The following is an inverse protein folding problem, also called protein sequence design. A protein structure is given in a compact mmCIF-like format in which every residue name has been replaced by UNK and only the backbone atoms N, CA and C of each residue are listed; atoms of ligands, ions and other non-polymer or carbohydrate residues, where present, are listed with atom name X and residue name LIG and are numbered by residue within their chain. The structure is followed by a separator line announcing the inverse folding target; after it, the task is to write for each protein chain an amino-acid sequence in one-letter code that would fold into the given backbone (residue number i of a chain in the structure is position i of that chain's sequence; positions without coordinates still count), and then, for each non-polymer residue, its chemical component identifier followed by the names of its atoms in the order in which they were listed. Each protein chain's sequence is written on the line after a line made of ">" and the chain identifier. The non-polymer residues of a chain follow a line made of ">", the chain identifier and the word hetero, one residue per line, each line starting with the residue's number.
data_IF_132154911443
#
_entry.id   IF_132154911443
#
_cell.length_a   1.000
_cell.length_b   1.000
_cell.length_c   1.000
_cell.angle_alpha   90.00
_cell.angle_beta   90.00
_cell.angle_gamma   90.00
#
_symmetry.space_group_name_H-M   'P 1'
#
loop_
_entity.id
_entity.type
_entity.pdbx_description
1 polymer ?
#
# COMPACT_ATOMS: atom_id res chain seq x y z
N UNK A 1 7.32 -43.10 26.68
CA UNK A 1 7.84 -42.66 25.26
C UNK A 1 6.83 -41.29 25.80
N UNK A 2 7.06 -40.20 25.79
CA UNK A 2 6.39 -38.76 26.29
C UNK A 2 5.61 -38.64 25.41
N UNK A 3 4.33 -37.88 25.04
CA UNK A 3 3.48 -37.52 24.14
C UNK A 3 3.68 -36.06 23.44
N UNK A 4 3.75 -35.89 22.32
CA UNK A 4 4.36 -34.53 21.26
C UNK A 4 3.42 -33.72 21.56
N UNK A 5 3.85 -32.44 22.83
CA UNK A 5 2.96 -31.03 22.62
C UNK A 5 2.94 -30.90 21.01
N UNK A 6 1.29 -30.76 21.15
CA UNK A 6 0.70 -30.28 19.61
C UNK A 6 1.60 -28.83 19.47
N UNK A 7 2.53 -28.51 18.61
CA UNK A 7 2.81 -27.14 17.51
C UNK A 7 1.60 -26.39 17.65
N UNK A 8 1.33 -25.59 18.28
CA UNK A 8 0.37 -24.25 18.32
C UNK A 8 0.33 -23.67 17.07
N UNK A 9 -0.60 -23.74 16.07
CA UNK A 9 0.15 -23.63 15.03
C UNK A 9 -0.37 -22.02 14.84
N UNK A 10 0.60 -20.96 14.71
CA UNK A 10 0.42 -19.32 14.15
C UNK A 10 -0.98 -19.18 14.15
N UNK A 11 -1.67 -18.22 14.84
CA UNK A 11 -2.56 -17.83 14.67
C UNK A 11 -2.75 -16.72 13.87
N UNK A 12 -3.42 -16.54 12.81
CA UNK A 12 -3.62 -15.13 11.93
C UNK A 12 -4.79 -14.62 11.91
N UNK A 13 -4.67 -13.21 12.92
CA UNK A 13 -5.91 -12.38 12.05
C UNK A 13 -5.71 -11.69 11.52
N UNK A 14 -6.89 -11.19 10.35
CA UNK A 14 -6.89 -10.09 9.94
C UNK A 14 -8.36 -9.31 9.63
N UNK A 15 -7.81 -8.37 9.99
CA UNK A 15 -9.60 -7.35 9.80
C UNK A 15 -9.02 -5.70 9.36
N UNK A 16 -10.02 -5.48 8.84
CA UNK A 16 -10.01 -4.28 8.00
C UNK A 16 -10.48 -3.18 9.19
N UNK A 17 -9.86 -2.23 9.21
CA UNK A 17 -9.97 -1.47 10.29
C UNK A 17 -11.02 -0.44 10.28
N UNK A 18 -12.13 -1.18 10.52
CA UNK A 18 -13.61 0.16 10.33
C UNK A 18 -13.49 1.65 10.91
N UNK A 19 -12.50 2.03 11.46
CA UNK A 19 -12.42 3.36 12.16
C UNK A 19 -11.22 3.82 11.29
N UNK A 20 -11.76 5.50 10.42
CA UNK A 20 -11.12 5.97 10.01
C UNK A 20 -9.25 5.61 9.29
N UNK A 21 -9.59 4.74 8.55
CA UNK A 21 -7.75 4.12 7.71
C UNK A 21 -7.58 5.43 7.27
N UNK A 22 -6.22 5.54 7.13
CA UNK A 22 -5.32 7.10 6.70
C UNK A 22 -5.75 7.24 5.45
N UNK A 23 -6.16 8.76 5.21
CA UNK A 23 -6.21 9.32 3.97
C UNK A 23 -5.39 9.32 3.26
N UNK A 24 -5.37 9.70 2.35
CA UNK A 24 -4.41 8.84 0.78
C UNK A 24 -4.61 10.23 0.43
N UNK A 25 -3.41 11.35 -0.21
CA UNK A 25 -3.67 12.23 -1.48
C UNK A 25 -3.53 11.79 -2.20
N UNK A 26 -4.80 11.60 -3.65
CA UNK A 26 -4.03 12.01 -4.51
C UNK A 26 -4.35 13.03 -5.61
N UNK A 27 -3.91 12.91 -7.16
CA UNK A 27 -4.27 13.61 -7.84
C UNK A 27 -4.58 13.44 -9.24
N UNK A 28 -5.47 14.51 -9.79
CA UNK A 28 -6.17 13.93 -10.57
C UNK A 28 -5.66 14.91 -11.91
N UNK A 29 -5.77 14.47 -13.14
CA UNK A 29 -5.29 15.40 -14.29
C UNK A 29 -6.71 16.30 -14.63
N UNK A 30 -6.83 17.50 -14.57
CA UNK A 30 -7.77 18.28 -15.07
C UNK A 30 -8.20 17.94 -16.86
N UNK A 31 -9.06 17.41 -16.75
CA UNK A 31 -9.92 17.69 -17.96
C UNK A 31 -11.30 18.64 -17.24
N UNK A 32 -11.40 19.92 -17.48
CA UNK A 32 -11.82 20.92 -17.20
C UNK A 32 -12.70 21.16 -18.87
N UNK A 33 -13.81 20.06 -18.65
CA UNK A 33 -14.97 20.30 -19.29
C UNK A 33 -16.29 20.77 -18.82
N UNK A 34 -16.49 22.38 -19.20
CA UNK A 34 -17.31 22.78 -18.02
C UNK A 34 -19.21 21.77 -18.24
N UNK A 35 -18.84 21.24 -19.91
CA UNK A 35 -20.34 20.93 -20.11
C UNK A 35 -20.69 19.29 -20.44
N UNK A 36 -20.52 18.68 -19.44
CA UNK A 36 -20.41 16.87 -18.87
C UNK A 36 -22.05 17.43 -18.10
N UNK A 37 -23.19 17.73 -18.43
CA UNK A 37 -24.55 17.38 -17.70
C UNK A 37 -25.14 16.13 -18.62
N UNK A 38 -24.72 15.15 -18.54
CA UNK A 38 -25.13 13.97 -18.67
C UNK A 38 -24.79 12.85 -17.38
N UNK A 39 -25.13 12.17 -16.29
CA UNK A 39 -26.37 11.48 -15.84
C UNK A 39 -26.30 11.45 -14.43
N UNK A 40 -27.02 11.34 -13.86
CA UNK A 40 -27.87 11.05 -12.24
C UNK A 40 -27.85 9.68 -12.18
N UNK A 41 -26.82 9.06 -11.54
CA UNK A 41 -27.11 7.84 -10.93
C UNK A 41 -26.82 8.14 -9.18
N UNK A 42 -27.82 8.04 -8.68
CA UNK A 42 -28.51 7.74 -7.47
C UNK A 42 -27.42 7.28 -6.45
N UNK A 43 -27.07 8.50 -5.65
CA UNK A 43 -26.94 8.42 -3.96
C UNK A 43 -27.60 6.74 -3.85
N UNK A 44 -27.45 5.89 -3.49
CA UNK A 44 -28.22 5.24 -2.13
C UNK A 44 -27.54 5.16 -1.23
N UNK A 45 -27.89 5.90 -0.27
CA UNK A 45 -27.58 6.28 1.08
C UNK A 45 -27.43 4.58 2.37
N UNK A 46 -26.10 4.65 2.54
CA UNK A 46 -25.90 3.43 3.36
C UNK A 46 -25.56 3.98 4.29
N UNK A 47 -26.12 4.42 5.30
CA UNK A 47 -26.46 5.11 6.88
C UNK A 47 -25.12 5.37 7.37
N UNK A 48 -24.30 5.86 7.03
CA UNK A 48 -23.24 6.79 7.53
C UNK A 48 -22.91 8.12 7.16
N UNK A 49 -22.97 8.77 8.54
CA UNK A 49 -22.90 10.54 8.36
C UNK A 49 -21.61 10.87 7.70
N UNK A 50 -21.44 11.92 6.32
CA UNK A 50 -20.29 12.00 5.86
C UNK A 50 -19.60 12.82 6.51
N UNK A 51 -18.54 12.19 7.01
CA UNK A 51 -17.20 12.68 7.79
C UNK A 51 -17.25 13.84 7.26
N UNK A 52 -17.31 15.22 8.05
CA UNK A 52 -17.25 16.55 6.74
C UNK A 52 -15.70 16.70 6.56
N UNK A 53 -15.82 16.87 5.42
CA UNK A 53 -14.54 16.63 4.19
C UNK A 53 -13.87 17.85 5.01
N UNK A 54 -12.40 17.57 5.63
CA UNK A 54 -11.30 18.29 5.52
C UNK A 54 -11.00 19.10 4.98
N UNK A 55 -11.51 20.64 5.39
CA UNK A 55 -11.18 21.93 4.41
C UNK A 55 -9.58 21.39 3.71
N UNK A 56 -9.92 21.66 2.63
CA UNK A 56 -8.67 20.67 1.95
C UNK A 56 -8.13 22.31 1.63
N UNK A 57 -6.93 22.96 2.23
CA UNK A 57 -5.54 23.49 2.14
C UNK A 57 -4.69 22.95 1.73
N UNK A 58 -3.77 23.54 1.00
CA UNK A 58 -2.17 23.85 0.72
C UNK A 58 -1.59 23.00 1.86
N UNK A 59 -0.77 22.20 1.96
CA UNK A 59 0.10 21.54 3.25
C UNK A 59 1.10 23.12 3.30
N UNK A 60 1.34 23.46 4.89
CA UNK A 60 2.10 24.56 4.52
C UNK A 60 3.59 23.80 5.51
N UNK A 61 3.40 22.57 5.83
CA UNK A 61 4.06 21.57 6.46
C UNK A 61 4.23 19.91 5.81
N UNK A 62 5.44 20.00 5.20
CA UNK A 62 5.34 18.44 4.27
C UNK A 62 6.52 17.95 4.90
N UNK A 63 6.39 16.66 5.63
CA UNK A 63 7.36 15.74 5.71
C UNK A 63 7.41 14.56 4.66
N UNK A 64 8.50 14.13 4.22
CA UNK A 64 9.27 13.69 3.41
C UNK A 64 9.69 12.48 3.98
N UNK A 65 9.29 11.46 3.51
CA UNK A 65 9.88 9.91 4.23
C UNK A 65 10.77 9.31 2.84
N UNK A 66 11.69 9.48 2.80
CA UNK A 66 12.58 9.30 1.33
C UNK A 66 13.64 8.05 1.82
N UNK A 67 13.16 6.69 1.02
CA UNK A 67 13.73 5.56 1.21
C UNK A 67 14.79 5.58 -0.01
N UNK A 68 16.20 5.67 0.13
CA UNK A 68 17.51 5.90 -0.59
C UNK A 68 17.57 4.99 -1.37
N UNK A 69 17.46 3.65 -0.62
CA UNK A 69 17.89 2.31 -0.82
C UNK A 69 16.85 1.82 -1.83
N UNK A 70 15.97 2.57 -1.64
CA UNK A 70 14.72 1.65 -2.94
C UNK A 70 14.39 1.48 -3.88
N UNK A 71 14.77 0.64 -5.04
CA UNK A 71 14.91 0.50 -6.09
C UNK A 71 14.85 1.37 -6.97
N UNK A 72 13.56 1.76 -6.93
CA UNK A 72 13.25 3.01 -7.84
C UNK A 72 14.20 4.65 -7.87
N UNK A 73 14.39 5.02 -6.16
CA UNK A 73 14.96 5.70 -5.96
C UNK A 73 16.78 5.79 -6.24
N UNK A 74 16.86 4.01 -6.32
CA UNK A 74 18.35 4.29 -6.28
C UNK A 74 18.46 4.29 -7.92
N UNK A 75 17.69 4.06 -8.98
CA UNK A 75 17.96 4.31 -10.36
C UNK A 75 17.60 5.63 -10.85
N UNK A 76 16.78 6.58 -10.09
CA UNK A 76 15.88 7.69 -10.33
C UNK A 76 16.62 8.34 -8.99
N UNK A 77 17.49 9.39 -8.53
CA UNK A 77 17.20 9.55 -6.97
C UNK A 77 16.39 10.96 -7.36
N UNK A 78 15.98 10.95 -5.89
CA UNK A 78 15.12 11.92 -5.59
C UNK A 78 16.17 13.30 -5.16
N UNK A 79 16.37 14.20 -6.14
CA UNK A 79 17.41 15.03 -5.00
C UNK A 79 16.91 16.01 -4.31
N UNK A 80 17.35 15.57 -2.89
CA UNK A 80 16.51 16.52 -2.05
C UNK A 80 16.22 18.20 -2.09
N UNK A 81 17.51 18.50 -2.43
CA UNK A 81 18.12 20.00 -2.91
C UNK A 81 17.14 20.41 -3.88
N UNK A 82 16.94 19.85 -5.06
CA UNK A 82 16.25 20.07 -5.94
C UNK A 82 14.51 20.16 -5.44
N UNK A 83 14.09 19.00 -4.68
CA UNK A 83 12.90 18.85 -4.05
C UNK A 83 12.64 20.50 -3.54
N UNK A 84 13.47 20.68 -2.06
CA UNK A 84 13.50 21.61 -1.46
C UNK A 84 13.07 23.04 -1.33
N UNK A 85 13.61 23.29 -2.97
CA UNK A 85 13.48 24.16 -3.96
C UNK A 85 12.05 23.93 -4.72
N UNK A 86 11.71 23.10 -4.96
CA UNK A 86 10.24 22.86 -5.71
C UNK A 86 9.37 22.86 -4.78
N UNK A 87 9.36 22.99 -3.31
CA UNK A 87 8.39 22.54 -2.56
C UNK A 87 8.61 24.06 -1.18
N UNK A 88 9.36 25.28 -2.03
CA UNK A 88 9.61 26.19 -1.17
C UNK A 88 9.50 25.73 0.23
N UNK A 89 10.81 25.61 0.29
CA UNK A 89 11.65 25.24 1.86
C UNK A 89 10.58 25.07 3.04
N UNK A 90 8.71 24.44 2.57
CA UNK A 90 7.64 23.93 3.07
C UNK A 90 8.27 22.62 3.66
N UNK A 91 9.27 21.47 3.30
CA UNK A 91 9.50 20.34 3.40
C UNK A 91 11.04 19.83 4.15
N UNK A 92 10.04 19.16 5.22
CA UNK A 92 11.79 18.41 5.49
C UNK A 92 11.79 16.89 5.45
N UNK A 93 13.17 16.46 5.17
CA UNK A 93 13.46 15.24 4.69
C UNK A 93 14.16 14.50 5.65
N UNK A 94 13.32 12.89 5.65
CA UNK A 94 13.74 11.71 6.85
C UNK A 94 14.04 10.81 5.33
N UNK A 95 15.28 10.40 5.52
CA UNK A 95 15.92 9.92 4.69
C UNK A 95 15.94 8.54 5.78
N UNK A 96 16.16 7.93 4.97
CA UNK A 96 15.94 6.15 5.27
C UNK A 96 17.24 5.39 4.31
N UNK A 97 18.30 4.56 4.95
CA UNK A 97 18.87 4.16 4.26
C UNK A 97 18.95 1.77 4.65
N UNK A 98 18.40 1.76 5.67
CA UNK A 98 17.60 0.79 5.95
C UNK A 98 16.44 0.72 6.57
N UNK A 99 15.81 -0.96 7.35
CA UNK A 99 14.75 -0.59 7.25
C UNK A 99 14.52 -0.26 9.10
N UNK A 100 15.44 -0.63 9.89
CA UNK A 100 15.98 -0.24 10.95
C UNK A 100 15.68 1.08 11.37
N UNK A 101 15.98 2.39 10.44
CA UNK A 101 16.01 3.62 10.99
C UNK A 101 14.39 4.39 10.54
N UNK A 102 13.36 3.34 9.88
CA UNK A 102 11.87 3.76 9.60
C UNK A 102 11.34 4.34 11.06
N UNK A 103 11.15 3.77 12.03
CA UNK A 103 11.05 3.85 13.57
C UNK A 103 11.28 5.65 13.79
N UNK A 104 12.16 5.53 13.90
CA UNK A 104 12.85 7.09 14.23
C UNK A 104 12.77 8.13 13.25
N UNK A 105 12.70 7.56 11.73
CA UNK A 105 12.45 8.76 10.63
C UNK A 105 10.98 9.33 11.01
N UNK A 106 9.64 8.48 11.12
CA UNK A 106 8.65 8.16 11.19
C UNK A 106 8.67 9.01 12.71
N UNK A 107 9.13 9.26 13.81
CA UNK A 107 8.97 9.72 14.66
C UNK A 107 9.44 11.20 14.50
N UNK A 108 10.63 11.63 14.23
CA UNK A 108 11.00 13.12 13.87
C UNK A 108 10.03 13.30 13.15
N UNK A 109 9.19 12.85 11.86
CA UNK A 109 8.42 13.01 11.15
C UNK A 109 7.07 13.80 11.74
N UNK A 110 6.51 13.32 12.62
CA UNK A 110 5.55 13.22 13.37
C UNK A 110 5.69 14.67 13.64
N UNK A 111 7.18 14.47 14.71
CA UNK A 111 7.37 15.83 15.79
C UNK A 111 7.25 17.53 15.06
N UNK A 112 7.39 17.35 13.82
CA UNK A 112 7.28 18.28 13.01
C UNK A 112 5.69 18.81 12.92
N UNK A 113 4.51 18.08 13.06
CA UNK A 113 3.27 17.97 12.97
C UNK A 113 2.84 18.32 11.68
N UNK A 114 2.96 17.43 10.71
CA UNK A 114 3.11 18.02 8.87
C UNK A 114 1.55 17.61 8.98
N UNK A 115 1.21 18.51 7.81
CA UNK A 115 -0.18 18.68 7.16
C UNK A 115 -0.22 17.54 6.16
N UNK A 116 0.93 17.25 5.38
CA UNK A 116 1.09 15.82 4.80
C UNK A 116 2.76 15.29 4.90
N UNK A 117 1.91 13.71 5.02
CA UNK A 117 3.23 13.13 4.93
C UNK A 117 3.64 12.49 3.66
N UNK A 118 4.45 12.56 3.18
CA UNK A 118 4.93 11.85 1.40
C UNK A 118 5.78 10.85 2.03
N UNK A 119 5.77 9.78 1.38
CA UNK A 119 6.62 8.45 1.27
C UNK A 119 6.73 8.26 -0.01
N UNK A 120 8.03 7.80 -0.32
CA UNK A 120 8.72 7.76 -1.38
C UNK A 120 9.82 6.36 -1.02
N UNK A 121 8.71 5.39 -1.50
CA UNK A 121 9.94 3.94 -1.84
C UNK A 121 8.90 2.94 -2.49
N UNK A 122 9.54 1.59 -2.38
CA UNK A 122 8.21 0.68 -2.62
C UNK A 122 7.09 0.37 -1.57
N UNK A 123 6.63 -0.83 -1.44
CA UNK A 123 5.44 -1.37 -1.24
C UNK A 123 5.75 -1.51 0.33
N UNK A 124 6.83 -2.48 0.25
CA UNK A 124 7.92 -2.46 1.47
C UNK A 124 7.94 -1.28 2.50
N UNK A 125 8.39 -0.30 1.68
CA UNK A 125 8.86 0.53 2.70
C UNK A 125 7.32 1.44 2.95
N UNK A 126 6.03 1.62 2.18
CA UNK A 126 4.59 2.13 2.63
C UNK A 126 3.99 1.08 3.65
N UNK A 127 4.11 -0.26 3.81
CA UNK A 127 4.04 -1.12 4.75
C UNK A 127 4.45 -0.88 6.14
N UNK A 128 5.82 -0.51 6.35
CA UNK A 128 7.03 -0.26 7.37
C UNK A 128 6.40 1.26 8.03
N UNK A 129 6.68 2.08 7.01
CA UNK A 129 6.47 3.32 7.76
C UNK A 129 4.99 3.62 8.15
N UNK A 130 3.69 3.06 7.49
CA UNK A 130 2.21 3.12 7.72
C UNK A 130 2.19 2.22 9.12
N UNK A 131 2.84 1.06 9.13
CA UNK A 131 2.92 0.58 10.71
C UNK A 131 3.39 1.37 11.91
N UNK A 132 4.70 2.00 11.45
CA UNK A 132 5.27 2.33 12.29
C UNK A 132 4.06 4.11 12.70
N UNK A 133 4.07 4.90 11.55
CA UNK A 133 2.99 5.95 11.79
C UNK A 133 1.82 5.45 12.84
N UNK A 134 0.85 4.57 12.34
CA UNK A 134 -0.42 4.02 13.06
C UNK A 134 -0.09 3.69 14.37
N UNK A 135 1.18 2.95 14.75
CA UNK A 135 1.41 2.65 15.97
C UNK A 135 1.89 3.95 17.24
N UNK A 136 2.56 4.85 16.46
CA UNK A 136 3.09 5.86 16.77
C UNK A 136 1.90 7.25 16.92
N UNK A 137 0.97 6.98 16.02
CA UNK A 137 -0.22 7.96 16.58
C UNK A 137 -0.65 7.25 17.46
N UNK A 138 -1.26 6.25 17.85
CA UNK A 138 -1.91 6.15 19.35
C UNK A 138 -3.32 6.18 19.26
N UNK A 139 -4.08 5.99 18.05
CA UNK A 139 -5.35 6.59 18.10
C UNK A 139 -5.51 7.71 17.55
N UNK A 140 -4.25 8.62 17.43
CA UNK A 140 -4.81 9.92 16.44
C UNK A 140 -4.47 10.07 15.58
N UNK A 141 -5.20 11.01 14.77
CA UNK A 141 -5.59 11.25 13.36
C UNK A 141 -4.35 11.34 12.94
N UNK A 142 -3.78 10.52 11.80
CA UNK A 142 -2.53 10.74 10.88
C UNK A 142 -2.62 11.50 10.22
N UNK A 143 -1.80 12.35 9.41
CA UNK A 143 -1.79 13.00 8.78
C UNK A 143 -2.24 12.84 7.25
N UNK A 144 -2.51 13.36 6.05
CA UNK A 144 -3.09 12.46 4.91
C UNK A 144 -1.55 12.26 4.30
N UNK A 145 -1.43 10.87 3.46
CA UNK A 145 -0.12 10.42 2.98
C UNK A 145 -0.16 10.72 1.71
N UNK A 146 0.85 10.71 1.03
CA UNK A 146 0.98 11.08 -0.53
C UNK A 146 2.03 10.06 -0.68
N UNK A 147 2.29 8.88 -1.74
CA UNK A 147 3.01 7.72 -1.75
C UNK A 147 3.24 8.32 -3.24
N UNK A 148 4.72 8.08 -3.42
CA UNK A 148 5.51 8.55 -4.53
C UNK A 148 6.02 6.71 -4.98
N UNK A 149 6.40 6.59 -6.31
CA UNK A 149 6.53 5.28 -6.90
C UNK A 149 8.22 4.95 -6.63
N UNK A 150 8.69 4.98 -5.14
CA UNK A 150 10.08 4.28 -5.06
C UNK A 150 10.59 2.94 -5.55
N UNK A 151 9.78 2.11 -5.94
CA UNK A 151 10.08 0.53 -5.57
C UNK A 151 9.87 -0.04 -7.07
N UNK A 152 9.88 -1.66 -6.91
CA UNK A 152 9.99 -2.22 -8.06
C UNK A 152 8.31 -2.57 -8.60
N UNK A 153 7.01 -2.67 -8.11
CA UNK A 153 5.79 -3.21 -8.44
C UNK A 153 4.81 -2.08 -7.84
N UNK A 154 4.83 -1.34 -6.86
CA UNK A 154 4.40 -0.02 -6.17
C UNK A 154 2.79 -0.55 -6.29
N UNK A 155 2.68 -1.62 -6.47
CA UNK A 155 0.91 -1.75 -6.34
C UNK A 155 -0.14 -1.07 -5.21
N UNK A 156 0.68 -0.71 -4.20
CA UNK A 156 -0.72 0.16 -3.29
C UNK A 156 -0.31 1.65 -3.69
N UNK A 157 0.68 2.19 -4.94
CA UNK A 157 0.95 3.44 -4.65
C UNK A 157 -0.06 3.46 -6.43
N UNK A 158 0.28 2.61 -7.26
CA UNK A 158 -0.61 2.23 -8.43
C UNK A 158 -2.02 2.50 -8.20
N UNK A 159 -2.76 1.73 -7.20
CA UNK A 159 -4.01 1.86 -6.79
C UNK A 159 -4.03 3.57 -6.43
N UNK A 160 -3.63 3.53 -5.73
CA UNK A 160 -3.74 5.09 -4.89
C UNK A 160 -3.33 6.41 -6.32
N UNK A 161 -2.68 6.24 -6.85
CA UNK A 161 -2.59 7.71 -7.62
C UNK A 161 -3.61 7.26 -8.85
N UNK A 162 -4.07 7.93 -9.80
CA UNK A 162 -4.77 8.27 -10.85
C UNK A 162 -3.51 8.46 -12.09
N UNK A 163 -2.60 7.81 -12.30
CA UNK A 163 -2.14 8.03 -13.25
C UNK A 163 -0.43 7.24 -13.66
N UNK A 164 -0.07 6.85 -14.93
CA UNK A 164 0.95 6.14 -15.02
C UNK A 164 2.32 5.92 -15.26
N UNK A 165 3.20 7.19 -14.59
CA UNK A 165 4.94 7.53 -15.56
C UNK A 165 5.21 8.34 -14.23
N UNK A 166 6.58 8.27 -14.01
CA UNK A 166 7.61 8.40 -13.02
C UNK A 166 7.94 10.36 -13.07
N UNK A 167 7.83 10.83 -14.24
CA UNK A 167 8.21 12.06 -14.29
C UNK A 167 6.85 12.86 -13.84
N UNK A 168 5.88 12.56 -13.77
CA UNK A 168 4.40 12.61 -12.98
C UNK A 168 4.65 12.51 -11.33
N UNK A 169 5.78 11.75 -10.96
CA UNK A 169 6.00 11.90 -9.28
C UNK A 169 6.01 13.30 -8.87
N UNK A 170 7.33 14.10 -9.52
CA UNK A 170 7.60 15.17 -8.83
C UNK A 170 6.36 16.25 -9.46
N UNK A 171 5.73 15.86 -10.61
CA UNK A 171 4.37 16.92 -11.04
C UNK A 171 3.46 16.62 -9.69
N UNK A 172 3.06 15.46 -9.14
CA UNK A 172 2.33 15.32 -8.50
C UNK A 172 2.72 15.93 -7.13
N UNK A 173 3.81 15.50 -6.90
CA UNK A 173 4.42 16.25 -5.48
C UNK A 173 3.82 17.63 -5.58
N UNK A 174 4.62 18.45 -6.74
CA UNK A 174 4.09 19.64 -6.78
C UNK A 174 3.10 20.08 -7.33
N UNK A 175 2.24 19.67 -7.68
CA UNK A 175 0.59 19.24 -7.56
C UNK A 175 -0.08 19.35 -5.78
N UNK A 176 0.43 18.61 -5.01
CA UNK A 176 0.33 18.06 -4.23
C UNK A 176 -0.11 19.54 -3.09
N UNK A 177 1.22 20.39 -3.57
CA UNK A 177 1.60 21.47 -2.49
C UNK A 177 1.27 22.84 -3.26
N UNK A 178 0.56 22.86 -4.60
CA UNK A 178 0.17 23.81 -4.97
C UNK A 178 -1.27 24.69 -4.37
N UNK A 179 -1.52 25.53 -3.83
CA UNK A 179 -2.61 25.83 -3.86
C UNK A 179 -3.57 25.92 -4.43
N UNK A 180 -3.43 26.14 -5.54
CA UNK A 180 -3.96 26.27 -7.07
C UNK A 180 -4.63 24.96 -7.59
N UNK A 181 -3.79 23.86 -7.09
CA UNK A 181 -4.54 22.98 -7.59
C UNK A 181 -5.22 22.19 -6.37
N UNK A 182 -5.02 23.07 -5.12
CA UNK A 182 -6.71 22.19 -4.14
C UNK A 182 -7.80 23.01 -4.44
N UNK A 183 -7.71 24.54 -4.95
CA UNK A 183 -8.57 25.55 -5.76
C UNK A 183 -9.46 25.17 -6.51
N UNK A 184 -8.65 24.14 -7.41
CA UNK A 184 -9.12 23.95 -9.02
C UNK A 184 -9.69 22.56 -8.08
N UNK A 185 -10.00 21.72 -7.26
CA UNK A 185 -10.15 20.76 -7.23
C UNK A 185 -9.42 19.15 -8.15
N UNK A 186 -8.08 19.46 -8.46
CA UNK A 186 -6.93 18.80 -8.94
C UNK A 186 -6.52 17.69 -8.17
N UNK A 187 -6.73 17.99 -6.55
CA UNK A 187 -6.02 17.20 -5.84
C UNK A 187 -7.56 16.62 -5.00
N UNK A 188 -7.40 15.21 -4.79
CA UNK A 188 -8.68 14.60 -4.03
C UNK A 188 -8.19 13.80 -2.82
N UNK A 189 -8.74 13.75 -1.49
CA UNK A 189 -8.26 12.89 -0.03
C UNK A 189 -9.24 11.83 -0.60
N UNK A 190 -8.49 10.47 -0.45
CA UNK A 190 -9.41 9.35 0.06
C UNK A 190 -8.90 8.55 1.02
N UNK A 191 -10.15 8.30 1.66
CA UNK A 191 -9.65 7.14 2.93
C UNK A 191 -9.80 5.61 2.06
N UNK A 192 -8.82 4.94 3.15
CA UNK A 192 -8.40 3.99 2.36
C UNK A 192 -8.23 3.02 3.67
N UNK A 193 -8.85 1.92 4.37
CA UNK A 193 -8.49 1.03 5.13
C UNK A 193 -7.49 0.46 4.71
N UNK A 194 -6.18 0.06 5.57
CA UNK A 194 -5.58 -1.17 5.30
C UNK A 194 -6.23 -2.06 5.95
N UNK A 195 -5.62 -3.07 6.19
CA UNK A 195 -5.66 -4.36 6.53
C UNK A 195 -5.04 -4.35 7.97
N UNK A 196 -5.12 -4.25 8.77
CA UNK A 196 -4.55 -5.01 10.11
C UNK A 196 -4.75 -6.48 10.18
N UNK A 197 -2.82 -6.64 10.22
CA UNK A 197 -2.56 -8.20 10.40
C UNK A 197 -1.72 -8.71 11.49
N UNK A 198 -2.49 -9.52 12.18
CA UNK A 198 -2.36 -9.44 13.57
C UNK A 198 -1.68 -11.41 13.53
N UNK A 199 -0.41 -11.23 13.99
CA UNK A 199 0.43 -12.52 14.37
C UNK A 199 1.20 -13.10 15.31
N UNK A 200 0.78 -13.86 16.27
CA UNK A 200 1.57 -14.58 17.14
C UNK A 200 3.34 -14.28 16.68
N UNK A 201 3.74 -14.19 15.22
CA UNK A 201 5.26 -13.97 14.74
C UNK A 201 5.69 -12.41 15.14
N UNK A 202 4.95 -11.73 15.33
CA UNK A 202 5.52 -10.21 15.49
C UNK A 202 4.69 -9.68 16.97
N UNK A 203 5.53 -8.86 16.85
CA UNK A 203 5.32 -7.87 18.29
C UNK A 203 4.30 -6.83 17.64
N UNK A 204 3.08 -6.90 18.38
CA UNK A 204 1.37 -5.76 17.17
C UNK A 204 1.29 -6.34 15.96
N UNK A 205 0.25 -5.33 15.90
CA UNK A 205 -0.01 -5.74 14.84
C UNK A 205 0.82 -5.35 13.52
N UNK A 206 0.21 -5.40 12.15
CA UNK A 206 1.35 -5.02 10.95
C UNK A 206 -0.17 -4.31 9.73
N UNK A 207 0.09 -3.29 9.20
CA UNK A 207 -0.44 -2.50 8.37
C UNK A 207 0.06 -2.64 6.73
N UNK A 208 -1.59 -3.06 6.10
CA UNK A 208 -0.58 -3.74 4.53
C UNK A 208 -1.67 -3.38 3.88
N UNK A 209 -1.90 -3.23 2.47
CA UNK A 209 -2.52 -2.95 1.47
C UNK A 209 -2.79 -4.42 0.67
N UNK A 210 -2.08 -5.62 0.40
CA UNK A 210 -1.98 -6.79 0.09
C UNK A 210 -1.92 -7.99 1.13
N UNK A 211 -2.32 -8.52 1.54
CA UNK A 211 -1.73 -9.82 2.39
C UNK A 211 -1.89 -11.08 1.08
N UNK A 212 -0.64 -12.05 1.09
CA UNK A 212 -0.72 -13.17 -0.10
C UNK A 212 -0.40 -14.24 0.94
N UNK A 213 -0.77 -15.00 1.02
CA UNK A 213 -0.22 -16.57 1.20
C UNK A 213 -0.20 -17.85 0.67
N UNK A 214 0.39 -19.06 0.58
CA UNK A 214 0.32 -20.10 -0.65
C UNK A 214 0.98 -19.79 -1.66
N UNK A 215 0.82 -19.83 -2.70
CA UNK A 215 1.13 -20.02 -3.91
C UNK A 215 2.21 -18.60 -4.58
N UNK A 216 1.34 -17.13 -4.20
CA UNK A 216 1.25 -15.86 -3.69
C UNK A 216 2.69 -15.78 -3.17
N UNK A 217 3.03 -15.76 -2.01
CA UNK A 217 4.26 -16.01 -1.34
C UNK A 217 5.23 -16.59 -2.33
N UNK A 218 4.94 -17.78 -2.57
CA UNK A 218 6.34 -18.69 -3.34
C UNK A 218 6.83 -17.85 -4.65
N UNK A 219 5.78 -17.56 -5.09
CA UNK A 219 6.17 -16.43 -6.58
C UNK A 219 7.16 -15.28 -6.36
N UNK A 220 6.58 -14.87 -5.55
CA UNK A 220 7.54 -13.75 -4.57
C UNK A 220 8.99 -13.52 -3.91
N UNK A 221 8.77 -14.65 -3.19
CA UNK A 221 10.10 -14.95 -2.77
C UNK A 221 11.29 -15.57 -3.76
N UNK A 222 10.71 -16.28 -4.83
CA UNK A 222 11.41 -17.10 -6.12
C UNK A 222 11.81 -15.41 -6.71
N UNK A 223 11.05 -14.70 -6.78
CA UNK A 223 11.02 -13.71 -7.41
C UNK A 223 12.41 -12.44 -6.90
N UNK A 224 12.14 -12.53 -5.49
CA UNK A 224 13.08 -12.21 -4.53
C UNK A 224 14.72 -12.54 -4.85
N UNK A 225 14.52 -14.02 -4.88
CA UNK A 225 15.91 -14.70 -4.81
C UNK A 225 16.83 -15.09 -5.95
N UNK A 226 16.33 -14.73 -6.91
CA UNK A 226 16.60 -14.88 -8.47
C UNK A 226 17.34 -13.21 -8.33
N UNK A 227 17.97 -12.80 -7.69
CA UNK A 227 18.76 -11.46 -7.72
C UNK A 227 17.87 -10.30 -8.09
N UNK A 228 18.47 -9.66 -8.65
CA UNK A 228 17.82 -7.84 -9.22
C UNK A 228 16.48 -7.74 -9.44
N UNK A 229 15.21 -7.68 -8.82
CA UNK A 229 14.03 -7.38 -8.84
C UNK A 229 13.30 -6.77 -9.95
N UNK A 230 13.37 -7.22 -11.04
CA UNK A 230 12.63 -6.33 -12.33
C UNK A 230 11.28 -6.70 -12.97
N UNK A 231 9.92 -6.10 -13.34
CA UNK A 231 8.93 -6.28 -13.63
C UNK A 231 8.81 -7.42 -14.54
N UNK A 232 9.59 -7.60 -15.36
CA UNK A 232 10.01 -8.34 -16.80
C UNK A 232 10.24 -10.21 -16.03
N UNK A 233 11.14 -10.20 -14.87
CA UNK A 233 11.45 -11.48 -14.01
C UNK A 233 10.17 -11.61 -13.31
N UNK A 234 9.34 -10.92 -12.65
CA UNK A 234 7.70 -10.68 -12.12
C UNK A 234 7.19 -11.55 -13.05
N UNK A 235 7.04 -11.05 -14.14
CA UNK A 235 6.61 -12.02 -15.10
C UNK A 235 6.85 -13.61 -15.70
N UNK A 236 8.22 -13.47 -16.08
CA UNK A 236 8.73 -14.57 -16.20
C UNK A 236 8.64 -15.62 -14.72
N UNK A 237 9.32 -15.42 -13.59
CA UNK A 237 9.25 -16.36 -12.57
C UNK A 237 7.86 -16.52 -12.36
N UNK A 238 6.26 -16.00 -12.37
CA UNK A 238 4.96 -15.91 -12.33
C UNK A 238 4.46 -17.07 -13.58
N UNK A 239 4.92 -16.87 -14.99
CA UNK A 239 4.82 -17.71 -16.16
C UNK A 239 5.36 -19.48 -15.79
N UNK A 240 6.88 -19.15 -15.48
CA UNK A 240 7.48 -20.73 -15.19
C UNK A 240 6.66 -21.19 -13.82
N UNK A 241 6.25 -20.60 -12.52
CA UNK A 241 5.49 -21.31 -11.50
C UNK A 241 4.05 -21.55 -11.95
N UNK A 242 3.57 -21.22 -12.86
CA UNK A 242 2.00 -21.05 -13.53
C UNK A 242 2.52 -22.40 -14.71
N UNK A 243 3.61 -22.71 -15.49
CA UNK A 243 3.73 -23.33 -16.66
C UNK A 243 4.55 -25.03 -15.64
N UNK A 244 5.03 -24.61 -14.66
CA UNK A 244 5.00 -25.90 -13.66
C UNK A 244 4.35 -26.89 -13.11
N UNK A 245 2.84 -25.97 -12.70
CA UNK A 245 1.85 -26.79 -12.62
C UNK A 245 1.47 -27.67 -13.76
N UNK A 246 1.77 -27.57 -14.64
CA UNK A 246 1.26 -28.71 -16.03
C UNK A 246 2.45 -29.46 -16.21
N UNK A 247 4.29 -29.83 -15.43
CA UNK A 247 5.19 -30.59 -15.43
C UNK A 247 5.38 -31.57 -14.84
N UNK A 248 3.77 -31.63 -13.75
CA UNK A 248 3.71 -33.22 -13.15
C UNK A 248 4.18 -33.08 -11.32
N UNK A 249 3.86 -33.97 -10.81
CA UNK A 249 3.27 -34.23 -9.04
C UNK A 249 4.55 -33.46 -8.20
N UNK A 250 5.93 -33.62 -9.08
CA UNK A 250 6.80 -33.44 -8.11
C UNK A 250 7.15 -31.59 -8.04
N UNK A 251 7.02 -31.26 -9.60
CA UNK A 251 6.97 -29.76 -9.43
C UNK A 251 5.38 -28.96 -8.83
N UNK A 252 4.27 -29.89 -8.79
CA UNK A 252 3.23 -29.80 -8.24
C UNK A 252 3.00 -29.45 -6.79
N UNK A 253 3.93 -30.10 -5.79
CA UNK A 253 4.21 -30.69 -4.77
C UNK A 253 5.41 -29.40 -4.40
N UNK A 254 6.31 -29.06 -4.95
CA UNK A 254 7.29 -27.60 -4.70
C UNK A 254 6.80 -26.39 -4.52
N UNK A 255 5.56 -26.27 -5.97
CA UNK A 255 4.96 -24.83 -6.26
C UNK A 255 3.97 -24.26 -5.74
N UNK A 256 2.94 -25.76 -5.89
CA UNK A 256 1.48 -25.54 -5.10
C UNK A 256 1.09 -26.55 -3.94
N UNK A 257 2.12 -26.31 -2.81
CA UNK A 257 1.76 -27.68 -1.39
C UNK A 257 0.09 -26.63 -1.09
N UNK A 258 -0.22 -27.66 -0.32
CA UNK A 258 -1.33 -27.32 0.21
C UNK A 258 -1.39 -26.27 1.60
N UNK A 259 -2.32 -25.19 2.03
CA UNK A 259 -1.83 -24.43 2.93
C UNK A 259 -2.88 -25.11 3.83
N UNK A 260 -2.82 -25.61 5.00
CA UNK A 260 -3.75 -26.46 6.20
C UNK A 260 -3.84 -25.03 6.81
N UNK A 261 -4.94 -24.88 6.65
CA UNK A 261 -5.80 -23.19 6.97
C UNK A 261 -7.37 -23.21 7.35
N UNK A 262 -7.95 -22.86 8.50
CA UNK A 262 -9.42 -22.54 8.61
C UNK A 262 -9.49 -20.78 8.35
N UNK A 263 -9.93 -20.86 7.10
CA UNK A 263 -10.75 -18.84 7.50
C UNK A 263 -11.83 -18.89 7.87
N UNK A 264 -11.63 -17.89 8.44
CA UNK A 264 -13.26 -17.24 9.25
C UNK A 264 -13.45 -15.58 8.64
N UNK A 265 -14.60 -15.61 7.99
CA UNK A 265 -15.02 -14.36 7.54
C UNK A 265 -15.77 -13.50 8.26
N UNK A 266 -15.92 -12.21 9.06
CA UNK A 266 -16.94 -12.26 9.70
C UNK A 266 -17.13 -13.05 10.95
N UNK A 267 -16.23 -13.51 11.56
CA UNK A 267 -16.51 -14.91 12.59
C UNK A 267 -17.18 -16.26 12.24
N UNK A 268 -17.38 -16.39 11.17
CA UNK A 268 -18.08 -16.91 10.57
C UNK A 268 -17.05 -18.87 9.14
N UNK A 269 -16.94 -19.89 9.83
CA UNK A 269 -16.03 -20.39 8.91
C UNK A 269 -16.37 -20.69 7.77
N UNK A 270 -15.56 -19.97 6.81
CA UNK A 270 -15.73 -19.60 5.34
C UNK A 270 -15.64 -20.71 4.33
N UNK A 271 -14.02 -21.13 5.11
CA UNK A 271 -12.99 -22.57 4.43
C UNK A 271 -12.35 -23.54 5.46
N UNK A 272 -12.61 -24.59 5.97
CA UNK A 272 -11.73 -25.60 6.49
C UNK A 272 -11.04 -26.20 5.81
N UNK A 273 -10.65 -26.33 4.06
CA UNK A 273 -10.13 -27.03 3.16
C UNK A 273 -9.19 -26.56 2.91
N UNK A 274 -8.05 -27.25 2.29
CA UNK A 274 -6.47 -27.59 2.27
C UNK A 274 -6.46 -25.87 1.49
N UNK A 275 -6.14 -24.69 1.53
CA UNK A 275 -5.80 -23.92 0.46
C UNK A 275 -5.10 -23.61 -0.95
N UNK A 276 -4.56 -23.70 -1.74
CA UNK A 276 -3.24 -23.32 -2.67
C UNK A 276 -3.09 -21.67 -2.52
N UNK A 277 -3.76 -21.10 -2.45
CA UNK A 277 -3.55 -19.67 -2.43
C UNK A 277 -4.82 -18.87 -1.18
N UNK A 278 -4.50 -18.19 -0.66
CA UNK A 278 -5.21 -16.79 0.17
C UNK A 278 -4.72 -15.35 -0.19
N UNK A 279 -5.26 -14.53 -0.12
CA UNK A 279 -5.62 -13.13 -0.25
C UNK A 279 -6.55 -12.23 0.04
N UNK A 280 -6.23 -11.34 1.01
CA UNK A 280 -6.65 -10.00 1.23
C UNK A 280 -6.02 -8.86 0.63
N UNK A 281 -6.99 -7.86 0.32
CA UNK A 281 -6.75 -6.49 -0.21
C UNK A 281 -7.80 -5.91 -0.04
N UNK A 282 -7.84 -4.27 0.20
CA UNK A 282 -8.63 -3.17 0.27
C UNK A 282 -8.48 -2.66 -1.10
N UNK A 283 -7.84 -3.04 -2.01
CA UNK A 283 -7.30 -1.74 -3.14
C UNK A 283 -8.09 -2.98 -4.38
N UNK A 284 -8.79 -2.71 -5.20
CA UNK A 284 -9.27 -2.74 -6.55
C UNK A 284 -8.20 -3.48 -7.86
N UNK A 285 -7.43 -3.18 -7.58
CA UNK A 285 -6.12 -4.14 -8.11
C UNK A 285 -5.00 -4.62 -7.19
N UNK A 286 -4.58 -6.10 -8.10
CA UNK A 286 -3.54 -6.59 -6.91
C UNK A 286 -2.07 -6.62 -7.75
N UNK A 287 -2.02 -7.03 -9.04
CA UNK A 287 -1.07 -7.24 -9.81
C UNK A 287 -1.28 -6.52 -11.14
N UNK A 288 -0.09 -5.76 -11.68
CA UNK A 288 -0.68 -5.60 -13.14
C UNK A 288 -1.31 -5.87 -13.85
N UNK A 289 -2.18 -4.99 -14.31
CA UNK A 289 -4.37 -5.40 -14.53
C UNK A 289 -4.51 -6.58 -14.42
N UNK A 290 -4.48 -7.12 -13.65
CA UNK A 290 -5.60 -8.10 -13.29
C UNK A 290 -6.12 -7.98 -11.43
N UNK A 291 -7.57 -7.73 -11.91
CA UNK A 291 -8.41 -7.51 -10.82
C UNK A 291 -9.25 -8.42 -10.72
N UNK A 292 -8.95 -9.60 -9.81
CA UNK A 292 -9.32 -10.79 -9.70
C UNK A 292 -10.79 -10.86 -8.96
N UNK A 293 -11.04 -9.67 -8.24
CA UNK A 293 -12.33 -9.43 -7.55
C UNK A 293 -13.19 -8.50 -8.73
N UNK A 294 -14.18 -8.84 -8.91
CA UNK A 294 -14.95 -7.96 -9.41
C UNK A 294 -15.31 -6.80 -8.69
N UNK A 295 -15.31 -5.40 -8.91
CA UNK A 295 -16.25 -4.03 -8.31
C UNK A 295 -17.15 -4.51 -7.41
N UNK A 296 -17.46 -4.44 -6.45
CA UNK A 296 -18.43 -5.02 -5.72
C UNK A 296 -19.28 -3.51 -5.99
N UNK A 297 -20.13 -3.83 -7.01
CA UNK A 297 -21.50 -2.89 -7.14
C UNK A 297 -21.72 -2.17 -6.02
N UNK A 298 -21.32 -1.26 -5.55
CA UNK A 298 -22.30 -0.50 -4.71
C UNK A 298 -23.36 0.12 -4.86
#
# INVERSE_FOLDING_TARGET
>A
MMPARPMIAPELSMHQKQDAGPSFLTCTQGAANPDNTRNPTTALESGRAPHRGVPVRSPERVAVLLNKVARGNRKRPLRTDALSGLLQGRASFFVTQQVREVPEAVRAALDLAPDLIVVSGGDGTLHLVMTELLHQAQGQAVPPLLVLRGGTMNIAAGNLASGKAPARELATLGRAIDINAFEQGLVSIRNVAPLCVQSTRFDGPRYAFVFANGIAYRILREYYASGEPSPARAFTVTASILGAAFVGEEAERRFFPSLEARVFVDGELASDQPLRISVATPLSRLILWFAPFEEARA
#
